data_IF_916727155915
#
_entry.id   IF_916727155915
#
_cell.length_a   1.000
_cell.length_b   1.000
_cell.length_c   1.000
_cell.angle_alpha   90.00
_cell.angle_beta   90.00
_cell.angle_gamma   90.00
#
_symmetry.space_group_name_H-M   'P 1'
#
loop_
_entity.id
_entity.type
_entity.pdbx_description
1 polymer ?
#
# COMPACT_ATOMS: atom_id res chain seq x y z
N UNK A 1 -11.87 -3.21 -6.02
CA UNK A 1 -10.55 -3.04 -5.23
C UNK A 1 -11.18 -3.66 -3.83
N UNK A 2 -10.72 -4.78 -3.38
CA UNK A 2 -11.15 -5.08 -1.94
C UNK A 2 -10.49 -4.20 -0.57
N UNK A 3 -10.51 -3.14 -0.27
CA UNK A 3 -9.70 -2.51 0.68
C UNK A 3 -9.69 -2.75 2.29
N UNK A 4 -10.27 -4.30 2.33
CA UNK A 4 -9.89 -4.91 3.60
C UNK A 4 -8.56 -4.96 4.19
N UNK A 5 -7.83 -5.66 3.15
CA UNK A 5 -6.39 -6.00 3.36
C UNK A 5 -5.14 -4.27 4.03
N UNK A 6 -5.93 -3.44 3.40
CA UNK A 6 -4.95 -2.30 3.75
C UNK A 6 -5.66 -1.57 4.96
N UNK A 7 -6.66 -2.39 5.34
CA UNK A 7 -7.62 -2.02 6.39
C UNK A 7 -6.67 -2.34 7.56
N UNK A 8 -7.08 -4.10 7.08
CA UNK A 8 -6.05 -4.88 8.39
C UNK A 8 -4.52 -4.89 8.53
N UNK A 9 -4.05 -4.32 7.14
CA UNK A 9 -2.38 -3.91 7.18
C UNK A 9 -2.49 -2.79 8.74
N UNK A 10 -3.39 -1.31 7.87
CA UNK A 10 -2.99 -0.56 9.41
C UNK A 10 -3.60 -0.82 10.56
N UNK A 11 -4.87 -1.54 10.89
CA UNK A 11 -5.16 -1.98 12.58
C UNK A 11 -3.97 -2.74 13.29
N UNK A 12 -3.24 -3.99 12.21
CA UNK A 12 -2.44 -4.36 12.70
C UNK A 12 -1.10 -3.75 13.34
N UNK A 13 -0.51 -2.89 12.16
CA UNK A 13 0.14 -1.85 12.59
C UNK A 13 -0.01 -0.94 13.77
N UNK A 14 -1.33 -0.49 14.04
CA UNK A 14 -1.72 0.37 15.67
C UNK A 14 -1.55 -0.72 16.33
N UNK A 15 -2.45 -1.72 16.69
CA UNK A 15 -2.48 -2.03 17.58
C UNK A 15 -0.61 -3.11 18.04
N UNK A 16 0.04 -3.51 17.14
CA UNK A 16 1.28 -3.80 17.24
C UNK A 16 2.47 -2.63 17.81
N UNK A 17 2.17 -1.39 17.31
CA UNK A 17 2.52 -0.23 17.63
C UNK A 17 2.58 0.18 19.14
N UNK A 18 1.05 0.18 19.33
CA UNK A 18 0.64 0.14 21.05
C UNK A 18 1.23 -0.37 21.98
N UNK A 19 1.30 -1.79 21.74
CA UNK A 19 1.78 -2.90 22.67
C UNK A 19 3.16 -2.66 22.92
N UNK A 20 3.95 -2.54 21.77
CA UNK A 20 6.02 -1.36 22.09
C UNK A 20 5.57 -0.44 22.95
N UNK A 21 4.96 0.50 22.58
CA UNK A 21 4.49 1.41 23.16
C UNK A 21 4.51 1.49 24.74
N UNK A 22 3.44 0.46 24.60
CA UNK A 22 2.73 0.29 26.10
C UNK A 22 4.60 -0.72 27.11
N UNK A 23 4.79 -1.48 26.57
CA UNK A 23 6.08 -2.43 26.99
C UNK A 23 7.15 -1.12 27.11
N UNK A 24 7.56 -0.14 26.32
CA UNK A 24 8.40 0.39 26.27
C UNK A 24 7.73 1.56 27.35
N UNK A 25 6.85 2.11 27.93
CA UNK A 25 7.05 2.82 29.04
C UNK A 25 7.02 1.69 30.28
N UNK A 26 5.86 0.56 30.17
CA UNK A 26 6.28 -0.32 31.41
C UNK A 26 7.81 -0.51 32.50
N UNK A 27 8.68 -0.31 30.98
CA UNK A 27 9.96 -1.16 31.00
C UNK A 27 10.61 0.42 32.11
N UNK A 28 10.22 1.67 31.51
CA UNK A 28 10.73 2.50 32.69
C UNK A 28 10.17 3.04 33.61
N UNK A 29 9.05 2.23 34.09
CA UNK A 29 9.00 2.22 35.52
C UNK A 29 9.46 1.09 36.41
N UNK A 30 9.75 -0.12 35.77
CA UNK A 30 9.95 -1.40 36.29
C UNK A 30 11.51 -1.25 36.45
N UNK A 31 12.01 -0.95 35.93
CA UNK A 31 13.36 -1.04 35.52
C UNK A 31 14.35 0.33 35.95
N UNK A 32 15.13 -0.27 37.25
CA UNK A 32 15.98 0.84 38.00
C UNK A 32 17.05 1.79 36.64
N UNK A 33 17.37 2.66 36.79
CA UNK A 33 17.71 3.77 36.06
C UNK A 33 19.38 3.80 35.94
N UNK A 34 19.55 2.81 36.74
CA UNK A 34 21.06 2.25 37.26
C UNK A 34 21.79 1.33 36.03
N UNK A 35 20.51 0.23 36.05
CA UNK A 35 20.41 -0.75 34.70
C UNK A 35 20.87 -0.10 33.52
N UNK A 36 19.61 0.76 33.32
CA UNK A 36 20.20 1.45 32.08
C UNK A 36 21.82 1.88 31.78
N UNK A 37 22.04 2.80 32.66
CA UNK A 37 23.76 3.15 33.06
C UNK A 37 24.15 2.30 32.69
N UNK A 38 24.53 0.75 33.01
CA UNK A 38 25.31 -0.38 33.12
C UNK A 38 25.00 -0.82 31.57
N UNK A 39 23.82 -0.65 30.82
CA UNK A 39 23.57 -1.06 29.45
C UNK A 39 23.29 -0.76 28.46
N UNK A 40 24.01 0.72 28.40
CA UNK A 40 23.44 1.84 27.29
C UNK A 40 23.01 0.98 25.89
N UNK A 41 23.80 0.24 25.17
CA UNK A 41 23.30 -0.18 23.68
C UNK A 41 22.18 -1.02 24.28
N UNK A 42 21.55 -1.84 25.21
CA UNK A 42 20.00 -2.05 24.63
C UNK A 42 19.00 -1.04 25.75
N UNK A 43 19.23 -0.06 25.88
CA UNK A 43 18.83 1.37 26.30
C UNK A 43 18.33 2.13 24.75
N UNK A 44 19.41 1.60 23.95
CA UNK A 44 19.71 2.61 22.69
C UNK A 44 18.66 1.61 22.19
N UNK A 45 19.09 0.71 22.04
CA UNK A 45 18.00 -0.29 20.61
C UNK A 45 16.34 -0.28 21.28
N UNK A 46 15.96 0.05 22.54
CA UNK A 46 15.05 0.57 23.46
C UNK A 46 13.99 1.81 22.22
N UNK A 47 15.00 2.63 22.54
CA UNK A 47 14.48 3.93 22.12
C UNK A 47 13.80 3.63 20.60
N UNK A 48 14.55 3.11 20.11
CA UNK A 48 14.40 2.90 18.69
C UNK A 48 13.34 2.01 18.67
N UNK A 49 13.48 1.10 18.59
CA UNK A 49 11.96 0.32 19.10
C UNK A 49 10.76 1.57 19.05
N UNK A 50 10.76 1.92 20.14
CA UNK A 50 9.29 3.14 20.24
C UNK A 50 9.83 3.82 19.47
N UNK A 51 10.51 4.78 19.06
CA UNK A 51 10.49 5.49 18.09
C UNK A 51 9.45 4.96 16.59
N UNK A 52 10.24 3.68 16.46
CA UNK A 52 9.73 2.97 15.08
C UNK A 52 7.98 2.47 15.59
N UNK A 53 7.99 2.27 16.62
CA UNK A 53 6.49 2.18 17.00
C UNK A 53 5.72 3.11 16.58
N UNK A 54 5.84 4.39 17.04
CA UNK A 54 5.19 5.84 17.16
C UNK A 54 4.79 6.24 15.91
N UNK A 55 6.00 5.67 14.77
CA UNK A 55 5.62 5.98 13.15
C UNK A 55 4.70 4.60 12.81
N UNK A 56 5.21 3.69 13.20
CA UNK A 56 3.70 2.23 13.14
C UNK A 56 2.36 3.07 13.18
N UNK A 57 2.27 3.32 14.14
CA UNK A 57 0.71 3.68 14.69
C UNK A 57 0.36 5.16 13.70
N UNK A 58 1.08 5.79 13.63
CA UNK A 58 1.20 6.82 12.52
C UNK A 58 0.52 6.45 11.30
N UNK A 59 1.51 5.96 10.44
CA UNK A 59 1.31 5.30 8.92
C UNK A 59 0.27 3.93 9.27
N UNK A 60 -0.70 3.64 10.65
CA UNK A 60 -1.68 3.16 10.57
C UNK A 60 -2.77 3.58 10.49
N UNK A 61 -2.76 4.85 11.07
CA UNK A 61 -3.83 5.81 10.70
C UNK A 61 -3.94 6.04 9.37
N UNK A 62 -2.71 6.06 8.43
CA UNK A 62 -2.74 6.82 7.27
C UNK A 62 -3.21 5.66 6.30
N UNK A 63 -3.42 4.48 6.51
CA UNK A 63 -3.70 3.53 5.92
C UNK A 63 -5.17 3.22 5.65
N UNK A 64 -5.56 3.66 7.75
CA UNK A 64 -6.92 3.45 8.02
C UNK A 64 -8.01 4.23 7.24
N UNK A 65 -7.33 5.64 6.82
CA UNK A 65 -7.80 6.76 6.36
C UNK A 65 -8.00 6.41 4.67
N UNK A 66 -7.22 5.72 4.29
CA UNK A 66 -7.67 4.91 2.72
C UNK A 66 -8.93 4.39 2.70
N UNK A 67 -9.72 3.53 3.72
CA UNK A 67 -11.21 3.09 3.79
C UNK A 67 -11.82 3.67 2.70
N UNK A 68 -11.99 5.27 2.93
CA UNK A 68 -12.50 6.02 2.76
C UNK A 68 -12.81 6.83 1.55
N UNK A 69 -11.63 6.37 0.90
CA UNK A 69 -11.36 6.75 -1.01
C UNK A 69 -11.98 6.19 -1.69
N UNK A 70 -12.27 6.96 -2.89
CA UNK A 70 -12.78 6.14 -4.00
C UNK A 70 -11.25 5.28 -4.38
N UNK A 71 -11.65 4.19 -5.62
CA UNK A 71 -10.59 3.31 -5.97
C UNK A 71 -9.72 4.32 -6.73
N UNK A 72 -10.45 5.69 -7.57
CA UNK A 72 -9.36 6.37 -8.40
C UNK A 72 -8.19 7.49 -7.59
N UNK A 73 -9.05 7.72 -6.65
CA UNK A 73 -8.00 8.20 -5.37
C UNK A 73 -6.86 7.62 -4.85
N UNK A 74 -7.28 6.24 -4.44
CA UNK A 74 -6.57 5.16 -4.03
C UNK A 74 -5.10 4.56 -5.01
N UNK A 75 -5.34 4.98 -6.06
CA UNK A 75 -4.29 4.15 -7.34
C UNK A 75 -3.58 5.67 -6.79
N UNK A 76 -3.77 7.08 -7.10
CA UNK A 76 -2.86 8.14 -6.62
C UNK A 76 -2.36 7.79 -5.74
N UNK A 77 -2.59 7.58 -4.61
CA UNK A 77 -2.02 7.13 -3.29
C UNK A 77 -0.86 6.29 -3.32
N UNK A 78 -0.75 4.98 -4.55
CA UNK A 78 -0.27 4.06 -4.65
C UNK A 78 1.42 3.97 -4.26
N UNK A 79 2.49 5.40 -4.26
CA UNK A 79 3.18 5.02 -4.06
C UNK A 79 3.42 5.49 -2.40
N UNK A 80 2.57 5.91 -1.76
CA UNK A 80 2.50 5.79 -0.21
C UNK A 80 2.30 4.56 0.22
N UNK A 81 1.24 4.05 -0.52
CA UNK A 81 0.68 2.21 0.51
C UNK A 81 2.17 1.25 0.34
N UNK A 82 3.26 1.80 -1.37
CA UNK A 82 4.01 1.06 -1.42
C UNK A 82 5.26 1.79 -0.12
N UNK A 83 5.27 2.92 0.25
CA UNK A 83 6.53 3.15 1.08
C UNK A 83 6.07 2.73 2.70
N UNK A 84 4.71 2.74 3.19
CA UNK A 84 4.33 2.50 4.18
C UNK A 84 4.42 1.14 4.35
N UNK A 85 4.17 0.10 3.40
CA UNK A 85 3.91 -1.15 3.21
C UNK A 85 5.33 -1.37 3.64
N UNK A 86 6.60 -1.40 3.45
CA UNK A 86 7.97 -1.63 3.11
C UNK A 86 8.38 -0.85 4.51
N UNK A 87 8.05 0.22 5.20
CA UNK A 87 8.48 0.77 6.64
C UNK A 87 7.86 -0.44 7.54
N UNK A 88 6.35 -0.70 7.06
CA UNK A 88 5.77 -1.55 8.24
C UNK A 88 6.67 -3.05 7.72
N UNK A 89 7.10 -3.63 6.56
CA UNK A 89 7.70 -5.25 6.57
C UNK A 89 8.98 -4.79 7.69
N UNK A 90 9.37 -3.46 7.74
CA UNK A 90 10.78 -3.79 8.74
C UNK A 90 10.38 -3.52 10.42
N UNK A 91 9.30 -3.03 10.54
CA UNK A 91 8.49 -2.55 11.99
C UNK A 91 7.95 -3.34 12.31
N UNK A 92 6.69 -3.92 11.78
CA UNK A 92 5.52 -4.34 12.00
C UNK A 92 5.05 -5.55 10.87
N UNK A 93 5.95 -6.53 10.61
CA UNK A 93 6.13 -7.46 9.47
C UNK A 93 4.62 -8.17 8.76
N UNK A 94 3.94 -8.16 10.21
CA UNK A 94 2.54 -8.78 9.39
C UNK A 94 1.75 -8.06 9.11
N UNK A 95 1.80 -6.41 9.31
CA UNK A 95 1.25 -5.45 8.82
C UNK A 95 1.90 -5.45 7.79
N UNK A 96 3.36 -5.42 7.27
CA UNK A 96 3.77 -4.78 6.29
C UNK A 96 3.47 -5.72 5.16
N UNK A 97 3.58 -7.04 5.32
CA UNK A 97 2.82 -8.33 4.28
C UNK A 97 1.54 -7.98 3.87
N UNK A 98 0.85 -7.38 4.59
CA UNK A 98 -1.04 -7.84 4.13
C UNK A 98 -1.12 -5.86 3.59
N UNK A 99 -0.17 -5.33 3.73
CA UNK A 99 -0.05 -3.69 2.89
C UNK A 99 0.86 -4.19 1.31
N UNK A 100 2.00 -5.64 1.49
CA UNK A 100 2.33 -5.21 0.13
C UNK A 100 1.57 -6.22 -0.34
N UNK A 101 0.65 -6.87 -0.21
CA UNK A 101 -0.30 -7.39 -0.68
C UNK A 101 -1.73 -6.57 -1.10
N UNK A 102 -1.72 -5.97 -0.35
CA UNK A 102 -2.99 -4.80 -0.66
C UNK A 102 -1.95 -4.18 -2.19
N UNK A 103 -1.24 -3.47 -2.21
CA UNK A 103 -0.51 -2.58 -3.35
C UNK A 103 -0.60 -3.70 -4.72
N UNK A 104 -0.04 -4.98 -4.35
CA UNK A 104 0.02 -5.86 -5.84
C UNK A 104 -1.84 -6.30 -6.43
N UNK A 105 -2.42 -6.26 -5.58
CA UNK A 105 -3.50 -6.14 -5.58
C UNK A 105 -4.66 -5.36 -6.10
N UNK A 106 -3.95 -4.01 -6.04
CA UNK A 106 -4.72 -2.48 -6.14
C UNK A 106 -4.00 -2.57 -7.56
N UNK A 107 -2.55 -2.78 -7.85
CA UNK A 107 -2.20 -2.71 -9.21
C UNK A 107 -2.86 -3.43 -10.46
N UNK A 108 -2.63 -5.05 -9.91
CA UNK A 108 -2.97 -6.08 -10.94
C UNK A 108 -5.00 -5.73 -11.46
N UNK A 109 -5.74 -5.66 -10.17
CA UNK A 109 -6.94 -4.92 -10.41
C UNK A 109 -7.25 -3.61 -11.37
N UNK A 110 -6.46 -2.49 -11.26
CA UNK A 110 -6.19 -1.52 -12.49
C UNK A 110 -5.39 -1.82 -13.58
N UNK A 111 -4.69 -2.69 -13.62
CA UNK A 111 -4.24 -2.71 -15.41
C UNK A 111 -4.95 -4.26 -15.58
N UNK A 112 -5.74 -5.10 -14.94
CA UNK A 112 -6.55 -5.67 -15.99
C UNK A 112 -7.61 -4.67 -16.46
N UNK A 113 -8.08 -3.84 -15.69
CA UNK A 113 -9.03 -2.89 -16.20
C UNK A 113 -8.97 -2.34 -17.41
N UNK A 114 -7.79 -1.90 -17.38
CA UNK A 114 -7.23 -0.82 -18.47
C UNK A 114 -7.10 -1.78 -19.54
N UNK A 115 -6.80 -2.90 -19.38
CA UNK A 115 -6.95 -3.79 -20.72
C UNK A 115 -7.78 -4.67 -21.18
N UNK A 116 -8.70 -4.71 -20.27
CA UNK A 116 -10.64 -4.85 -20.69
C UNK A 116 -10.89 -4.06 -21.46
N UNK A 117 -10.63 -2.69 -21.55
CA UNK A 117 -11.23 -1.27 -22.06
C UNK A 117 -10.38 -1.60 -23.20
N UNK A 118 -9.16 -1.41 -23.67
CA UNK A 118 -8.48 -1.39 -24.48
C UNK A 118 -9.28 -2.70 -25.79
N UNK A 119 -9.26 -3.92 -25.13
CA UNK A 119 -9.98 -4.82 -25.51
C UNK A 119 -11.22 -4.66 -25.95
N UNK A 120 -12.31 -4.15 -25.26
CA UNK A 120 -13.79 -3.20 -26.28
C UNK A 120 -13.17 -1.93 -27.42
N UNK A 121 -12.52 -1.26 -26.78
CA UNK A 121 -12.35 -0.40 -28.28
C UNK A 121 -11.72 -0.99 -29.27
N UNK A 122 -11.21 -1.64 -29.10
CA UNK A 122 -10.41 -2.68 -30.19
C UNK A 122 -11.68 -3.38 -31.04
N UNK A 123 -12.68 -4.00 -30.44
CA UNK A 123 -14.06 -4.46 -31.07
C UNK A 123 -14.40 -3.56 -31.43
N UNK A 124 -14.69 -2.24 -31.10
CA UNK A 124 -15.35 -1.19 -31.80
C UNK A 124 -15.38 -0.58 -33.19
N UNK A 125 -13.59 -0.65 -33.19
CA UNK A 125 -12.76 -0.33 -33.89
C UNK A 125 -12.98 -1.10 -35.06
N UNK A 126 -13.46 -2.33 -34.86
CA UNK A 126 -13.16 -3.44 -35.87
C UNK A 126 -14.86 -3.92 -36.58
N UNK A 127 -15.57 -3.30 -35.42
CA UNK A 127 -17.04 -2.92 -35.88
C UNK A 127 -16.84 -2.00 -36.89
N UNK A 128 -16.59 -0.70 -36.97
CA UNK A 128 -16.19 0.27 -37.62
C UNK A 128 -15.94 0.20 -38.70
N UNK A 129 -15.09 -0.47 -38.43
CA UNK A 129 -14.36 -1.71 -40.38
C UNK A 129 -14.74 -2.31 -41.10
N UNK A 130 -15.84 -3.12 -40.57
CA UNK A 130 -16.70 -3.73 -40.73
C UNK A 130 -18.15 -3.21 -41.73
N UNK A 131 -18.80 -2.32 -40.88
CA UNK A 131 -19.00 -1.16 -41.48
C UNK A 131 -18.77 -0.30 -42.64
N UNK A 132 -17.57 -0.24 -42.83
CA UNK A 132 -17.31 0.68 -44.00
C UNK A 132 -17.14 2.27 -43.60
N UNK A 133 -17.03 2.39 -42.24
CA UNK A 133 -17.12 3.28 -41.72
C UNK A 133 -15.53 4.19 -41.47
N UNK A 134 -14.77 2.86 -41.37
CA UNK A 134 -13.54 3.80 -41.23
C UNK A 134 -12.35 2.40 -42.52
N UNK A 135 -11.18 2.93 -43.07
CA UNK A 135 -10.49 1.86 -43.90
C UNK A 135 -9.58 1.04 -43.18
N UNK A 136 -8.84 0.50 -43.61
CA UNK A 136 -8.18 -0.77 -42.92
C UNK A 136 -6.43 -0.14 -42.50
N UNK A 137 -6.37 1.17 -43.39
CA UNK A 137 -5.11 1.87 -42.75
C UNK A 137 -5.91 2.81 -41.59
N UNK A 138 -6.55 3.21 -41.38
CA UNK A 138 -6.86 3.64 -40.28
C UNK A 138 -7.54 3.11 -39.60
N UNK A 139 -8.15 2.09 -39.19
CA UNK A 139 -8.00 0.65 -38.18
C UNK A 139 -6.64 0.69 -37.81
N UNK A 140 -5.61 0.17 -38.52
CA UNK A 140 -4.49 -0.06 -37.99
C UNK A 140 -3.23 1.13 -36.97
N UNK A 141 -4.10 2.05 -37.99
CA UNK A 141 -3.43 3.16 -36.97
C UNK A 141 -4.22 3.75 -35.39
N UNK A 142 -5.12 3.26 -35.39
CA UNK A 142 -5.91 4.03 -34.36
C UNK A 142 -5.36 2.72 -33.26
N UNK A 143 -5.42 1.37 -34.03
CA UNK A 143 -4.99 -0.04 -33.13
C UNK A 143 -3.81 0.37 -32.76
N UNK A 144 -2.66 0.87 -33.46
CA UNK A 144 -1.56 0.66 -32.70
C UNK A 144 -1.44 2.11 -31.85
N UNK A 145 -1.95 2.91 -31.88
CA UNK A 145 -1.95 3.95 -30.82
C UNK A 145 -2.69 3.39 -29.82
N UNK A 146 -3.63 2.56 -29.68
CA UNK A 146 -3.91 2.16 -28.24
C UNK A 146 -3.35 1.15 -27.52
N UNK A 147 -2.24 0.39 -28.45
CA UNK A 147 -1.34 -0.75 -27.88
C UNK A 147 0.08 0.34 -27.34
N UNK A 148 0.56 1.31 -28.00
CA UNK A 148 1.45 1.61 -27.85
C UNK A 148 1.55 2.92 -26.43
N UNK A 149 0.76 2.13 -25.10
CA UNK A 149 0.69 3.01 -23.88
C UNK A 149 1.41 2.23 -23.22
#
# INVERSE_FOLDING_TARGET
>A
MNKTLLKASGLTAIVLGLINIFVFIGVHFVVSYFYFGDNIYSYIILLFIAICSFISVFGGFVFLKYKDLSPKEIKSKEKNILIWSIYFTIATPVAGVLGLVSYFMINNEYNSKVEIKYIEEIKELEELRKEGYITDKEFEKKKKKLLDI
#
